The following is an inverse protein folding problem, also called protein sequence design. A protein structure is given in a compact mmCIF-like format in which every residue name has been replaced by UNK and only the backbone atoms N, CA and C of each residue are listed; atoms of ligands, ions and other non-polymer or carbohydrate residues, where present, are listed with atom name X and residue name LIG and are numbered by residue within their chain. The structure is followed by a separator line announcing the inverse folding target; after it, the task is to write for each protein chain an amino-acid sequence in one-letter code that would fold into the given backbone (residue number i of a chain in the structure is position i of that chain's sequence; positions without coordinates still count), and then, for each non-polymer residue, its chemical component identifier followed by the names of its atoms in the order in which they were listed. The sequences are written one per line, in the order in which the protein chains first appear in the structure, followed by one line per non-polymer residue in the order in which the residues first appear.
data_IF_522021707665
#
_entry.id   IF_522021707665
#
_cell.length_a   1.000
_cell.length_b   1.000
_cell.length_c   1.000
_cell.angle_alpha   90.00
_cell.angle_beta   90.00
_cell.angle_gamma   90.00
#
_symmetry.space_group_name_H-M   'P 1'
#
loop_
_entity.id
_entity.type
_entity.pdbx_description
1 polymer ?
#
# COMPACT_ATOMS: atom_id res chain seq x y z
N UNK A 1 -17.78 27.05 -22.60
CA UNK A 1 -17.89 25.60 -23.07
C UNK A 1 -17.70 25.27 -24.57
N UNK A 2 -16.55 25.58 -25.19
CA UNK A 2 -16.32 25.71 -26.56
C UNK A 2 -15.55 24.32 -26.89
N UNK A 3 -14.73 23.88 -25.83
CA UNK A 3 -13.90 23.10 -25.81
C UNK A 3 -13.95 21.26 -26.31
N UNK A 4 -15.39 21.25 -26.26
CA UNK A 4 -15.60 19.74 -26.60
C UNK A 4 -16.79 19.59 -27.42
N UNK A 5 -16.80 20.53 -28.35
CA UNK A 5 -18.13 20.44 -29.64
C UNK A 5 -17.24 19.76 -30.87
N UNK A 6 -16.14 19.66 -31.37
CA UNK A 6 -15.69 18.91 -32.28
C UNK A 6 -15.52 17.63 -31.87
N UNK A 7 -15.10 16.81 -30.64
CA UNK A 7 -15.51 15.62 -30.15
C UNK A 7 -16.05 14.75 -30.17
N UNK A 8 -17.31 15.81 -30.25
CA UNK A 8 -18.49 14.83 -30.13
C UNK A 8 -20.00 15.50 -30.56
N UNK A 9 -19.34 15.88 -32.33
CA UNK A 9 -20.99 15.77 -33.41
C UNK A 9 -22.10 14.75 -32.86
N UNK A 10 -23.07 15.13 -32.03
CA UNK A 10 -24.01 14.49 -31.46
C UNK A 10 -24.66 14.45 -32.66
N UNK A 11 -25.44 13.66 -33.82
CA UNK A 11 -26.75 13.71 -34.13
C UNK A 11 -27.21 14.74 -34.14
N UNK A 12 -27.81 15.93 -35.30
CA UNK A 12 -28.35 17.17 -35.49
C UNK A 12 -29.96 16.59 -34.53
N UNK A 13 -30.77 15.47 -34.92
CA UNK A 13 -31.86 14.36 -34.53
C UNK A 13 -31.75 14.27 -33.13
N UNK A 14 -31.23 14.13 -32.53
CA UNK A 14 -31.15 14.25 -30.89
C UNK A 14 -30.95 15.56 -30.16
N UNK A 15 -30.74 16.23 -31.01
CA UNK A 15 -30.41 17.67 -30.09
C UNK A 15 -31.82 18.38 -30.55
N UNK A 16 -32.39 17.85 -31.26
CA UNK A 16 -33.90 18.31 -31.96
C UNK A 16 -34.67 17.84 -30.88
N UNK A 17 -34.85 16.21 -30.56
CA UNK A 17 -35.58 15.96 -29.90
C UNK A 17 -35.15 15.96 -28.68
N UNK A 18 -34.51 16.70 -27.58
CA UNK A 18 -33.79 16.97 -26.51
C UNK A 18 -35.25 18.11 -26.14
N UNK A 19 -35.04 18.93 -27.40
CA UNK A 19 -35.68 20.34 -27.09
C UNK A 19 -36.74 20.40 -27.19
N UNK A 20 -37.28 19.35 -28.11
CA UNK A 20 -38.68 19.00 -27.62
C UNK A 20 -39.29 18.50 -26.29
N UNK A 21 -38.99 17.58 -26.29
CA UNK A 21 -39.32 16.70 -24.81
C UNK A 21 -38.84 17.96 -23.37
N UNK A 22 -37.73 18.87 -23.66
CA UNK A 22 -37.88 19.90 -22.58
C UNK A 22 -38.38 20.59 -22.80
N UNK A 23 -39.51 21.24 -23.95
CA UNK A 23 -40.50 21.71 -24.03
C UNK A 23 -41.91 21.10 -23.83
N UNK A 24 -41.50 19.70 -23.61
CA UNK A 24 -43.31 19.27 -23.25
C UNK A 24 -43.78 18.38 -24.19
N UNK A 25 -42.93 18.50 -25.10
CA UNK A 25 -43.76 17.51 -26.52
C UNK A 25 -43.35 16.15 -25.98
N UNK A 26 -44.17 15.37 -25.95
CA UNK A 26 -43.47 13.89 -25.82
C UNK A 26 -43.06 12.99 -27.37
N UNK A 27 -42.49 12.78 -27.39
CA UNK A 27 -42.42 11.56 -29.20
C UNK A 27 -42.69 10.26 -28.86
N UNK A 28 -43.48 10.03 -30.10
CA UNK A 28 -44.45 9.10 -29.90
C UNK A 28 -43.29 7.74 -29.23
N UNK A 29 -43.63 6.55 -29.00
CA UNK A 29 -42.98 5.53 -28.42
C UNK A 29 -41.74 4.74 -29.93
N UNK A 30 -42.71 4.73 -31.15
CA UNK A 30 -41.85 4.24 -32.17
C UNK A 30 -40.68 5.14 -32.47
N UNK A 31 -41.06 6.61 -32.42
CA UNK A 31 -39.36 7.30 -32.06
C UNK A 31 -39.05 7.20 -31.51
N UNK A 32 -39.26 6.85 -30.42
CA UNK A 32 -38.50 6.84 -29.11
C UNK A 32 -37.52 5.41 -29.11
N UNK A 33 -38.13 4.47 -29.40
CA UNK A 33 -37.05 3.19 -29.96
C UNK A 33 -36.55 3.16 -30.82
N UNK A 34 -37.04 4.14 -31.99
CA UNK A 34 -35.85 4.18 -33.07
C UNK A 34 -34.71 4.81 -32.71
N UNK A 35 -34.65 5.89 -32.31
CA UNK A 35 -33.90 7.23 -31.48
C UNK A 35 -33.24 6.51 -30.58
N UNK A 36 -33.33 5.53 -29.40
CA UNK A 36 -32.47 4.74 -28.81
C UNK A 36 -31.65 3.79 -29.49
N UNK A 37 -32.37 2.86 -30.22
CA UNK A 37 -31.34 1.71 -31.40
C UNK A 37 -30.40 2.59 -31.78
N UNK A 38 -30.22 4.12 -32.89
CA UNK A 38 -29.39 4.45 -33.70
C UNK A 38 -28.38 5.20 -32.66
N UNK A 39 -28.92 5.34 -31.10
CA UNK A 39 -28.32 5.99 -30.08
C UNK A 39 -27.26 4.71 -29.74
N UNK A 40 -27.39 3.46 -29.25
CA UNK A 40 -26.87 2.71 -28.93
C UNK A 40 -25.75 2.45 -30.49
N UNK A 41 -26.12 2.17 -31.32
CA UNK A 41 -25.42 1.96 -32.56
C UNK A 41 -23.75 2.78 -32.39
N UNK A 42 -24.56 4.47 -32.20
CA UNK A 42 -23.37 5.22 -32.95
C UNK A 42 -22.54 5.27 -31.73
N UNK A 43 -22.90 5.48 -30.16
CA UNK A 43 -21.63 4.78 -29.50
C UNK A 43 -21.15 3.60 -29.22
N UNK A 44 -21.87 2.26 -29.70
CA UNK A 44 -20.82 1.46 -30.20
C UNK A 44 -19.86 1.98 -31.35
N UNK A 45 -20.22 2.59 -32.72
CA UNK A 45 -19.33 2.96 -33.63
C UNK A 45 -18.03 4.53 -33.15
N UNK A 46 -18.32 4.97 -32.44
CA UNK A 46 -17.69 6.53 -31.68
C UNK A 46 -17.20 6.58 -30.98
N UNK A 47 -17.81 6.15 -30.22
CA UNK A 47 -17.52 6.40 -28.26
C UNK A 47 -16.72 5.25 -27.83
N UNK A 48 -17.10 4.13 -28.29
CA UNK A 48 -16.43 3.00 -27.58
C UNK A 48 -15.44 2.57 -28.69
N UNK A 49 -15.65 2.59 -29.75
CA UNK A 49 -13.88 2.22 -31.09
C UNK A 49 -13.46 3.10 -30.65
N UNK A 50 -13.48 4.70 -30.19
CA UNK A 50 -12.15 5.15 -29.98
C UNK A 50 -11.56 5.13 -28.57
N UNK A 51 -12.66 4.84 -27.50
CA UNK A 51 -12.07 4.34 -26.16
C UNK A 51 -11.24 2.68 -26.17
N UNK A 52 -11.89 2.08 -27.44
CA UNK A 52 -10.83 0.81 -27.51
C UNK A 52 -9.42 1.01 -28.47
N UNK A 53 -9.66 2.27 -29.42
CA UNK A 53 -8.23 2.86 -29.67
C UNK A 53 -7.39 3.15 -28.91
N UNK A 54 -7.88 4.54 -28.17
CA UNK A 54 -7.34 4.88 -26.64
C UNK A 54 -6.67 3.52 -26.12
N UNK A 55 -7.49 2.59 -25.51
CA UNK A 55 -6.98 1.37 -24.65
C UNK A 55 -6.22 0.29 -25.59
N UNK A 56 -5.85 0.14 -26.62
CA UNK A 56 -5.15 -0.62 -27.36
C UNK A 56 -3.89 0.31 -28.21
N UNK A 57 -3.88 1.60 -27.74
CA UNK A 57 -2.70 2.77 -27.89
C UNK A 57 -2.08 2.28 -26.49
N UNK A 58 -2.72 2.08 -25.43
CA UNK A 58 -1.95 1.83 -23.98
C UNK A 58 -0.26 1.20 -24.10
N UNK A 59 1.29 1.65 -24.20
CA UNK A 59 2.09 0.98 -24.30
C UNK A 59 1.58 -0.74 -23.91
N UNK A 60 2.32 -1.43 -24.37
CA UNK A 60 2.46 -2.64 -23.99
C UNK A 60 2.32 -2.70 -22.56
N UNK A 61 1.61 -3.14 -21.67
CA UNK A 61 1.88 -4.02 -20.46
C UNK A 61 3.06 -4.36 -20.19
N UNK A 62 3.68 -3.95 -19.70
CA UNK A 62 5.41 -5.01 -19.39
C UNK A 62 4.47 -5.61 -18.44
N UNK A 63 4.92 -6.83 -18.54
CA UNK A 63 4.43 -7.95 -17.65
C UNK A 63 4.93 -7.46 -15.92
N UNK A 64 4.21 -7.48 -15.52
CA UNK A 64 4.18 -6.57 -14.11
C UNK A 64 5.41 -7.88 -13.44
N UNK A 65 4.96 -8.91 -13.24
CA UNK A 65 6.22 -10.20 -12.90
C UNK A 65 7.66 -9.83 -13.47
N UNK A 66 7.76 -9.96 -14.65
CA UNK A 66 8.90 -9.44 -15.43
C UNK A 66 9.17 -7.86 -14.65
N UNK A 67 8.99 -7.44 -14.74
CA UNK A 67 9.16 -6.20 -13.69
C UNK A 67 9.75 -6.21 -12.06
N UNK A 68 8.71 -7.14 -11.50
CA UNK A 68 8.82 -7.18 -10.44
C UNK A 68 10.25 -8.18 -9.92
N UNK A 69 10.45 -8.88 -11.29
CA UNK A 69 11.97 -9.93 -10.97
C UNK A 69 13.05 -8.69 -11.39
N UNK A 70 12.80 -8.18 -12.30
CA UNK A 70 13.84 -7.05 -12.33
C UNK A 70 14.37 -6.33 -11.12
N UNK A 71 13.05 -5.33 -10.62
CA UNK A 71 13.41 -4.91 -9.20
C UNK A 71 13.84 -5.92 -8.39
N UNK A 72 13.50 -7.08 -7.80
CA UNK A 72 13.84 -8.08 -7.09
C UNK A 72 15.60 -8.52 -7.39
N UNK A 73 16.19 -8.32 -8.59
CA UNK A 73 17.32 -8.34 -9.00
C UNK A 73 18.46 -7.34 -8.86
N UNK A 74 17.91 -6.14 -8.63
CA UNK A 74 18.19 -4.36 -8.56
C UNK A 74 18.82 -4.63 -6.76
N UNK A 75 17.57 -5.26 -6.06
CA UNK A 75 18.17 -4.99 -4.58
C UNK A 75 18.43 -6.04 -3.66
N UNK A 76 18.91 -7.12 -4.76
CA UNK A 76 19.79 -8.17 -4.01
C UNK A 76 21.29 -7.63 -4.50
N UNK A 77 21.81 -6.95 -5.88
CA UNK A 77 22.62 -6.25 -5.99
C UNK A 77 22.99 -5.12 -5.09
N UNK A 78 22.19 -4.42 -4.92
CA UNK A 78 22.41 -3.83 -3.42
C UNK A 78 22.67 -4.13 -2.30
N UNK A 79 22.23 -5.66 -2.14
CA UNK A 79 22.35 -5.82 -0.43
C UNK A 79 23.59 -6.73 -0.65
N UNK A 80 24.50 -7.21 -1.50
CA UNK A 80 25.44 -7.70 -2.10
C UNK A 80 26.37 -6.47 -1.41
N UNK A 81 26.10 -5.46 -2.55
CA UNK A 81 27.56 -4.47 -2.44
C UNK A 81 27.32 -3.80 -1.49
N UNK A 82 25.94 -3.43 -1.08
CA UNK A 82 25.96 -2.62 0.36
C UNK A 82 27.06 -3.63 1.78
N UNK A 83 26.48 -4.79 1.58
CA UNK A 83 27.16 -5.37 2.53
C UNK A 83 28.76 -5.25 2.29
N UNK A 84 29.19 -5.38 1.07
CA UNK A 84 30.60 -4.92 0.46
C UNK A 84 31.24 -3.69 1.45
N UNK A 85 29.98 -2.75 1.21
CA UNK A 85 30.65 -1.30 1.30
C UNK A 85 30.93 -1.46 2.99
N UNK A 86 29.84 -1.86 3.97
CA UNK A 86 29.93 -1.75 5.41
C UNK A 86 31.19 -2.63 5.04
N UNK A 87 31.38 -3.30 5.35
CA UNK A 87 32.65 -4.16 5.36
C UNK A 87 33.98 -3.54 5.12
N UNK A 88 33.79 -2.60 3.85
CA UNK A 88 35.49 -1.33 3.41
C UNK A 88 35.43 -0.34 4.75
N UNK A 89 34.37 -0.53 5.96
CA UNK A 89 34.37 1.15 6.67
C UNK A 89 33.65 1.48 5.86
N UNK A 90 32.55 1.36 5.07
CA UNK A 90 32.29 3.09 4.01
C UNK A 90 30.96 3.31 4.96
N UNK A 91 30.69 4.57 4.37
CA UNK A 91 29.84 5.50 5.54
C UNK A 91 28.16 5.28 5.10
N UNK A 92 27.42 5.18 5.65
CA UNK A 92 26.02 5.21 5.84
C UNK A 92 25.44 6.22 4.91
N UNK A 93 25.43 7.38 4.93
CA UNK A 93 24.98 8.42 4.56
C UNK A 93 25.30 8.54 2.95
N UNK A 94 26.60 8.75 2.53
CA UNK A 94 27.02 8.89 1.23
C UNK A 94 27.22 7.54 0.34
N UNK A 95 26.46 6.45 0.32
CA UNK A 95 26.19 4.96 0.34
C UNK A 95 26.09 4.97 -1.46
N UNK A 96 27.21 4.86 -1.86
CA UNK A 96 27.03 4.85 -3.65
C UNK A 96 26.02 3.33 -4.19
N UNK A 97 26.06 2.28 -3.55
CA UNK A 97 25.05 1.39 -3.73
C UNK A 97 24.06 1.91 -3.65
N UNK A 98 23.75 2.75 -2.54
CA UNK A 98 22.06 3.28 -2.18
C UNK A 98 21.72 4.08 -3.63
N UNK A 99 22.70 4.72 -4.33
CA UNK A 99 22.09 5.56 -5.03
C UNK A 99 22.54 5.39 -6.57
N UNK A 100 23.01 3.78 -6.60
CA UNK A 100 22.93 3.27 -7.70
C UNK A 100 22.17 1.97 -8.15
N UNK A 101 21.40 1.70 -6.92
CA UNK A 101 19.87 1.11 -6.56
C UNK A 101 18.88 1.97 -6.92
N UNK A 102 19.18 2.97 -6.54
CA UNK A 102 18.11 3.95 -6.68
C UNK A 102 17.81 4.41 -8.42
N UNK A 103 19.04 4.82 -8.65
CA UNK A 103 18.97 4.99 -10.47
C UNK A 103 18.61 3.96 -10.92
N UNK A 104 18.72 2.67 -10.37
CA UNK A 104 17.82 1.07 -11.07
C UNK A 104 16.50 1.40 -11.47
N UNK A 105 16.41 1.42 -9.67
CA UNK A 105 14.69 1.28 -9.84
C UNK A 105 13.97 2.13 -10.56
N UNK A 106 14.56 3.80 -10.41
CA UNK A 106 14.19 4.96 -10.91
C UNK A 106 13.81 4.61 -12.73
N UNK A 107 15.06 3.92 -13.09
CA UNK A 107 14.89 3.33 -14.86
C UNK A 107 13.80 2.77 -15.11
N UNK A 108 13.87 1.44 -14.56
CA UNK A 108 12.88 0.57 -14.19
C UNK A 108 11.42 0.78 -14.20
N UNK A 109 11.37 1.52 -13.20
CA UNK A 109 9.84 2.28 -12.47
C UNK A 109 9.46 3.74 -13.12
N UNK A 110 10.22 4.25 -13.27
CA UNK A 110 9.64 5.78 -13.60
C UNK A 110 9.18 6.40 -12.39
N UNK A 111 8.56 7.42 -12.45
CA UNK A 111 7.70 7.91 -11.31
C UNK A 111 6.53 7.78 -11.69
N UNK A 112 6.06 6.55 -11.73
CA UNK A 112 4.60 6.06 -11.75
C UNK A 112 4.31 5.82 -10.24
N UNK A 113 3.34 5.60 -9.87
CA UNK A 113 2.88 5.31 -8.33
C UNK A 113 2.40 4.04 -8.48
N UNK A 114 2.30 3.33 -9.54
CA UNK A 114 1.68 2.14 -9.75
C UNK A 114 3.60 1.08 -9.51
N UNK A 115 4.19 1.65 -10.31
CA UNK A 115 5.58 0.76 -9.93
C UNK A 115 6.47 1.55 -9.22
N UNK A 116 6.01 2.25 -8.62
CA UNK A 116 6.82 3.11 -7.44
C UNK A 116 6.13 1.75 -6.11
N UNK A 117 4.69 1.77 -6.05
CA UNK A 117 4.01 0.73 -5.35
C UNK A 117 4.60 -1.03 -5.56
N UNK A 118 4.70 -1.09 -6.85
CA UNK A 118 5.53 -2.26 -6.85
C UNK A 118 7.30 -2.47 -5.89
N UNK A 119 8.14 -1.49 -6.07
CA UNK A 119 9.16 -1.35 -5.75
C UNK A 119 9.17 -1.72 -4.33
N UNK A 120 7.65 -0.70 -3.38
CA UNK A 120 7.53 -1.02 -2.01
C UNK A 120 7.04 -2.45 -1.30
N UNK A 121 6.37 -3.01 -2.76
CA UNK A 121 6.06 -4.48 -2.48
C UNK A 121 6.90 -5.34 -2.37
N UNK A 122 8.30 -5.17 -3.04
CA UNK A 122 9.32 -6.21 -3.33
C UNK A 122 10.44 -6.22 -2.40
N UNK A 123 10.28 -4.83 -1.79
CA UNK A 123 11.23 -4.34 -1.08
C UNK A 123 11.23 -4.97 0.43
N UNK A 124 9.95 -4.43 0.87
CA UNK A 124 9.63 -4.85 2.27
C UNK A 124 9.77 -6.66 2.38
N UNK A 125 9.30 -7.78 2.30
CA UNK A 125 9.64 -8.36 2.73
C UNK A 125 11.75 -9.19 2.33
N UNK A 126 11.97 -8.56 1.47
CA UNK A 126 13.94 -8.17 1.61
C UNK A 126 14.58 -7.45 2.89
N UNK A 127 13.58 -6.38 3.08
CA UNK A 127 13.97 -6.00 4.37
C UNK A 127 13.94 -6.48 6.10
N UNK A 128 13.09 -7.75 6.26
CA UNK A 128 13.02 -8.79 7.24
C UNK A 128 14.01 -9.65 6.81
N UNK A 129 14.88 -9.22 8.27
CA UNK A 129 15.83 -10.59 8.74
C UNK A 129 15.45 -11.88 8.65
N UNK A 130 16.10 -13.12 7.81
CA UNK A 130 15.64 -14.29 8.09
C UNK A 130 16.04 -14.85 9.32
N UNK A 131 15.04 -15.89 9.83
CA UNK A 131 15.13 -16.68 10.69
C UNK A 131 14.88 -15.60 12.42
N UNK A 132 14.01 -14.75 12.03
CA UNK A 132 14.41 -13.32 13.44
C UNK A 132 13.35 -14.12 14.15
N UNK A 133 13.56 -14.23 15.59
CA UNK A 133 12.72 -14.81 16.59
C UNK A 133 12.42 -13.24 17.32
N UNK A 134 11.20 -12.94 18.03
CA UNK A 134 10.23 -11.85 19.06
C UNK A 134 11.72 -11.09 19.27
N UNK A 135 11.71 -10.42 19.25
CA UNK A 135 12.91 -9.16 20.30
C UNK A 135 13.94 -9.06 19.56
N UNK A 136 14.47 -9.77 18.65
CA UNK A 136 15.39 -9.26 17.88
C UNK A 136 15.41 -7.91 17.08
N UNK A 137 16.94 -7.51 17.82
CA UNK A 137 17.33 -5.99 16.96
C UNK A 137 17.14 -6.07 15.27
N UNK A 138 16.77 -4.43 15.08
CA UNK A 138 16.60 -4.48 13.87
C UNK A 138 18.05 -3.27 13.08
N UNK A 139 18.70 -3.06 14.08
CA UNK A 139 20.13 -2.27 14.08
C UNK A 139 20.41 -2.35 12.39
N UNK A 140 21.45 -3.95 12.22
CA UNK A 140 21.36 -4.36 11.30
C UNK A 140 20.83 -4.59 9.64
N UNK A 141 19.51 -4.64 10.00
CA UNK A 141 18.39 -4.47 8.97
C UNK A 141 18.52 -2.46 8.75
N UNK A 142 18.51 -1.37 9.56
CA UNK A 142 18.31 -0.19 9.57
C UNK A 142 19.48 0.38 8.53
N UNK A 143 20.97 -0.44 8.84
CA UNK A 143 22.04 0.24 8.11
C UNK A 143 22.55 -0.62 6.96
N UNK A 144 21.73 -1.45 6.78
CA UNK A 144 21.68 -1.89 5.38
C UNK A 144 20.85 -1.00 4.34
N UNK A 145 19.74 -0.95 4.71
CA UNK A 145 18.31 -0.47 3.86
C UNK A 145 18.24 0.89 3.90
N UNK A 146 18.09 2.02 5.28
CA UNK A 146 18.20 3.12 5.34
C UNK A 146 18.70 4.18 4.32
N UNK A 147 19.73 3.40 3.38
CA UNK A 147 20.27 4.77 2.45
C UNK A 147 19.31 4.78 1.54
N UNK A 148 19.12 3.75 1.07
CA UNK A 148 18.04 3.20 -0.46
C UNK A 148 17.14 3.82 -0.09
N UNK A 149 16.41 3.39 1.48
CA UNK A 149 15.08 3.98 1.36
C UNK A 149 14.77 5.35 1.60
N UNK A 150 15.41 5.92 2.12
CA UNK A 150 15.71 7.63 2.85
C UNK A 150 15.68 8.32 1.38
N UNK A 151 16.42 7.78 0.28
CA UNK A 151 16.77 8.51 -1.15
C UNK A 151 15.39 7.96 -2.16
N UNK A 152 14.74 7.16 -1.85
CA UNK A 152 13.56 6.75 -2.56
C UNK A 152 11.98 7.29 -1.83
N UNK A 153 12.39 7.54 -0.75
CA UNK A 153 11.43 8.65 -0.38
C UNK A 153 11.65 9.99 -0.28
N UNK A 154 12.88 10.31 -0.65
CA UNK A 154 12.85 11.99 -0.89
C UNK A 154 12.92 11.98 -2.52
N UNK A 155 12.88 10.91 -3.52
CA UNK A 155 13.21 11.45 -4.80
C UNK A 155 12.02 10.86 -5.72
N UNK A 156 10.82 10.03 -5.06
CA UNK A 156 9.85 9.09 -5.37
C UNK A 156 8.93 9.45 -4.43
N UNK A 157 7.72 10.71 -5.16
CA UNK A 157 6.47 11.32 -4.64
C UNK A 157 5.88 10.52 -3.81
N UNK A 158 5.53 9.16 -4.24
CA UNK A 158 4.55 8.45 -3.56
C UNK A 158 5.15 7.10 -2.90
N UNK A 159 6.38 6.95 -3.09
CA UNK A 159 6.74 6.00 -2.48
C UNK A 159 6.89 5.59 -0.68
N UNK A 160 7.00 6.62 0.09
CA UNK A 160 7.22 6.74 1.24
C UNK A 160 5.47 6.66 1.95
N UNK A 161 4.37 7.66 1.16
CA UNK A 161 3.13 7.10 1.45
C UNK A 161 2.79 4.91 0.99
N UNK A 162 3.39 5.02 0.17
CA UNK A 162 2.68 3.67 -0.12
C UNK A 162 3.46 2.53 0.92
N UNK A 163 4.89 2.65 1.32
CA UNK A 163 5.62 1.76 1.75
C UNK A 163 4.95 1.63 3.10
N UNK A 164 4.63 3.09 4.13
CA UNK A 164 3.59 3.04 5.52
C UNK A 164 2.53 2.20 4.93
N UNK A 165 1.89 2.19 3.83
CA UNK A 165 0.78 1.63 3.85
C UNK A 165 0.71 0.43 3.80
N UNK A 166 1.81 -0.44 3.06
CA UNK A 166 2.19 -1.59 3.11
C UNK A 166 2.28 -2.32 4.13
N UNK A 167 2.99 -1.42 4.97
CA UNK A 167 3.58 -2.18 6.52
C UNK A 167 2.01 -1.36 7.57
N UNK A 168 1.18 -0.70 7.13
CA UNK A 168 -0.13 -0.55 8.44
C UNK A 168 -0.93 -2.14 7.78
N UNK A 169 -0.62 -2.42 6.36
CA UNK A 169 -1.92 -3.66 5.88
C UNK A 169 -0.95 -4.87 6.61
N UNK A 170 0.24 -4.96 6.86
CA UNK A 170 0.98 -6.04 7.35
C UNK A 170 0.47 -6.38 8.60
N UNK A 171 0.29 -5.48 9.41
CA UNK A 171 0.48 -5.47 10.97
C UNK A 171 -1.04 -5.54 11.27
N UNK A 172 -1.78 -4.81 10.70
CA UNK A 172 -3.07 -4.71 11.14
C UNK A 172 -3.99 -5.47 10.48
N UNK A 173 -4.00 -5.54 9.48
CA UNK A 173 -4.94 -6.56 8.46
C UNK A 173 -4.51 -7.54 8.09
N UNK A 174 -3.93 -9.06 8.50
CA UNK A 174 -3.41 -9.77 7.92
C UNK A 174 -4.30 -10.53 7.00
N UNK A 175 -4.89 -10.08 5.51
CA UNK A 175 -5.92 -11.19 5.10
C UNK A 175 -5.19 -12.54 4.44
N UNK A 176 -4.37 -12.80 4.75
CA UNK A 176 -3.86 -14.25 4.70
C UNK A 176 -4.02 -15.31 5.24
N UNK A 177 -4.16 -16.80 4.79
CA UNK A 177 -3.41 -17.27 5.70
C UNK A 177 -1.63 -18.02 5.74
N UNK A 178 -1.07 -17.40 4.72
CA UNK A 178 0.46 -17.01 4.68
C UNK A 178 0.85 -15.77 5.57
N UNK A 179 0.08 -15.00 6.32
CA UNK A 179 0.55 -14.11 6.89
C UNK A 179 1.47 -14.08 7.54
N UNK A 180 1.90 -12.64 7.51
CA UNK A 180 3.51 -12.60 8.29
C UNK A 180 3.37 -13.65 9.51
N UNK A 181 4.78 -14.61 10.33
CA UNK A 181 5.02 -14.54 11.53
C UNK A 181 4.66 -13.57 12.21
N UNK A 182 4.43 -13.49 13.63
CA UNK A 182 4.16 -12.85 14.55
C UNK A 182 5.99 -12.07 14.75
N UNK A 183 6.73 -12.38 14.29
CA UNK A 183 8.20 -11.95 14.42
C UNK A 183 8.25 -11.27 13.26
N UNK A 184 7.75 -11.73 11.82
CA UNK A 184 8.24 -10.37 10.86
C UNK A 184 7.12 -9.59 11.36
N UNK A 185 5.42 -9.57 11.56
CA UNK A 185 5.17 -8.65 12.09
C UNK A 185 5.50 -7.47 13.16
N UNK A 186 6.59 -8.32 13.99
CA UNK A 186 7.06 -6.69 14.99
C UNK A 186 8.00 -6.47 14.13
N UNK A 187 8.92 -6.76 13.08
CA UNK A 187 10.16 -6.37 12.63
C UNK A 187 9.01 -5.21 11.72
N UNK A 188 8.34 -5.35 10.73
CA UNK A 188 7.27 -4.47 10.56
C UNK A 188 7.22 -3.55 11.08
N UNK A 189 6.55 -3.33 12.45
CA UNK A 189 6.43 -2.82 13.05
C UNK A 189 7.24 -1.76 13.63
N UNK A 190 8.62 -2.47 14.15
CA UNK A 190 9.76 -1.72 14.03
C UNK A 190 10.61 -0.88 13.16
N UNK A 191 9.67 -0.82 11.76
CA UNK A 191 10.06 -0.35 10.54
C UNK A 191 9.81 0.87 10.58
N UNK A 192 8.36 0.11 10.85
CA UNK A 192 7.55 1.51 10.81
C UNK A 192 7.47 2.45 12.18
N UNK A 193 8.12 1.82 13.17
CA UNK A 193 8.30 3.29 14.25
C UNK A 193 9.33 4.01 13.75
N UNK A 194 10.56 3.25 13.40
CA UNK A 194 12.19 3.62 12.77
C UNK A 194 11.35 5.07 11.55
N UNK A 195 10.96 4.46 10.69
CA UNK A 195 10.32 5.64 9.77
C UNK A 195 10.21 6.95 10.68
N UNK A 196 8.83 6.41 11.17
CA UNK A 196 7.61 7.89 11.90
C UNK A 196 8.61 8.60 12.98
N UNK A 197 9.47 7.87 14.31
CA UNK A 197 9.89 8.27 14.95
C UNK A 197 11.27 8.21 15.29
N UNK A 198 12.51 8.05 14.73
CA UNK A 198 13.08 7.79 14.79
C UNK A 198 14.32 9.27 14.51
N UNK A 199 15.47 9.58 15.27
CA UNK A 199 16.21 10.79 14.59
C UNK A 199 17.05 10.78 13.64
N UNK A 200 17.32 8.83 13.26
CA UNK A 200 17.72 9.13 11.52
C UNK A 200 17.23 9.24 10.62
N UNK A 201 15.48 9.43 11.09
CA UNK A 201 14.37 9.39 10.00
C UNK A 201 13.81 11.04 9.66
N UNK A 202 14.35 11.94 10.68
CA UNK A 202 14.04 13.08 10.54
C UNK A 202 14.28 13.79 9.58
N UNK A 203 15.56 14.00 9.16
CA UNK A 203 15.60 14.96 8.02
C UNK A 203 14.78 14.80 6.68
N UNK A 204 14.47 13.32 6.49
CA UNK A 204 13.47 12.78 5.69
C UNK A 204 11.71 13.27 5.84
N UNK A 205 11.41 13.10 7.24
CA UNK A 205 10.40 13.31 7.89
C UNK A 205 9.55 14.73 7.38
N UNK A 206 10.87 15.96 7.64
CA UNK A 206 11.08 17.17 6.93
C UNK A 206 11.13 17.79 6.08
N UNK A 207 11.66 16.72 5.29
CA UNK A 207 11.65 16.97 3.36
C UNK A 207 10.01 16.60 3.14
N UNK A 208 9.33 15.60 4.04
CA UNK A 208 8.25 15.12 3.32
C UNK A 208 6.94 15.23 4.42
N UNK A 209 6.88 16.42 5.31
CA UNK A 209 6.10 16.87 6.44
C UNK A 209 4.40 16.48 6.31
N UNK A 210 4.32 17.15 4.99
CA UNK A 210 2.76 16.92 4.29
C UNK A 210 2.50 15.42 4.48
N UNK A 211 3.20 14.83 3.86
CA UNK A 211 3.03 13.22 3.66
C UNK A 211 2.70 12.40 5.27
N UNK A 212 3.99 13.17 6.37
CA UNK A 212 4.16 12.27 7.10
C UNK A 212 2.25 12.89 7.63
N UNK A 213 2.16 13.56 8.09
CA UNK A 213 1.01 14.58 8.64
C UNK A 213 -0.21 14.06 7.99
N UNK A 214 -0.14 13.85 7.00
CA UNK A 214 -1.42 13.19 6.78
C UNK A 214 -1.66 11.69 6.67
N UNK A 215 -0.23 10.65 7.15
CA UNK A 215 -0.54 9.35 7.13
C UNK A 215 -0.55 9.30 8.51
N UNK A 216 -0.15 10.38 9.30
CA UNK A 216 -0.56 9.86 11.02
C UNK A 216 -2.52 9.79 11.49
N UNK A 217 -2.94 10.55 10.32
CA UNK A 217 -4.33 10.61 10.96
C UNK A 217 -4.81 9.36 10.02
N UNK A 218 -4.06 8.67 8.97
CA UNK A 218 -4.83 7.56 8.68
C UNK A 218 -4.19 6.14 9.37
N UNK A 219 -3.22 6.17 10.39
CA UNK A 219 -2.85 5.07 10.95
C UNK A 219 -3.78 5.42 12.56
N UNK A 220 -3.81 6.57 12.46
CA UNK A 220 -4.85 6.45 14.13
C UNK A 220 -6.42 6.05 13.08
N UNK A 221 -6.45 6.49 12.25
CA UNK A 221 -7.95 5.34 11.82
C UNK A 221 -7.79 4.46 11.87
N UNK A 222 -6.93 3.63 11.37
CA UNK A 222 -6.51 2.22 10.88
C UNK A 222 -6.42 1.64 12.00
N UNK A 223 -5.99 2.12 12.99
CA UNK A 223 -5.54 1.79 14.72
C UNK A 223 -7.02 1.41 15.00
N UNK A 224 -8.18 2.31 15.15
CA UNK A 224 -9.17 2.33 15.48
C UNK A 224 -9.82 1.08 15.13
N UNK A 225 -9.89 1.28 13.30
CA UNK A 225 -10.57 0.63 12.86
C UNK A 225 -10.27 -1.63 12.38
N UNK A 226 -8.97 -1.16 12.65
CA UNK A 226 -8.47 -2.79 13.18
C UNK A 226 -7.81 -2.91 14.82
N UNK A 227 -8.53 -2.81 15.74
CA UNK A 227 -8.35 -3.25 17.38
C UNK A 227 -7.61 -4.49 17.45
N UNK A 228 -6.64 -4.36 18.23
CA UNK A 228 -5.44 -5.28 18.75
C UNK A 228 -3.63 -4.95 19.43
N UNK A 229 -3.18 -5.66 19.40
CA UNK A 229 -1.99 -5.67 20.27
C UNK A 229 -1.11 -4.33 19.06
N UNK A 230 -0.96 -4.46 18.08
CA UNK A 230 -0.09 -3.72 17.07
C UNK A 230 -0.96 -2.66 16.87
N UNK A 231 -2.28 -2.45 16.57
CA UNK A 231 -3.05 -1.11 16.67
C UNK A 231 -2.59 0.05 18.03
N UNK A 232 -2.89 -1.13 19.17
CA UNK A 232 -2.04 -0.45 20.73
C UNK A 232 -0.96 0.14 21.00
N UNK A 233 -0.14 -0.97 20.54
CA UNK A 233 1.06 -0.50 20.36
C UNK A 233 1.64 0.49 19.77
N UNK A 234 1.17 0.58 18.54
CA UNK A 234 1.58 1.75 17.61
C UNK A 234 0.87 2.92 17.77
N UNK A 235 -0.71 3.29 18.92
CA UNK A 235 -1.18 4.31 19.01
C UNK A 235 -0.35 5.19 19.92
N UNK A 236 0.28 3.78 21.30
CA UNK A 236 0.98 4.33 22.35
C UNK A 236 1.98 4.88 21.92
N UNK A 237 3.13 4.49 21.17
CA UNK A 237 4.41 5.34 20.37
C UNK A 237 4.22 6.70 19.62
N UNK A 238 2.63 6.69 19.10
CA UNK A 238 2.96 7.86 18.14
C UNK A 238 2.04 9.04 19.23
N UNK A 239 1.67 8.42 20.37
CA UNK A 239 1.45 9.37 21.44
C UNK A 239 2.44 10.02 22.27
N UNK A 240 3.77 8.77 22.94
CA UNK A 240 5.00 9.38 23.41
C UNK A 240 5.78 10.18 22.18
N UNK A 241 5.79 10.31 20.88
CA UNK A 241 6.70 11.03 19.84
C UNK A 241 5.70 12.58 19.75
N UNK A 242 4.42 12.93 20.54
CA UNK A 242 3.60 14.03 20.44
C UNK A 242 3.04 13.85 19.29
N UNK A 243 2.36 13.34 18.54
CA UNK A 243 1.70 13.24 17.76
C UNK A 243 -0.02 13.80 18.41
N UNK A 244 -0.32 14.59 17.39
CA UNK A 244 -1.95 15.07 18.30
C UNK A 244 -2.98 13.81 18.05
N UNK A 245 -3.11 13.32 19.04
CA UNK A 245 -4.33 12.47 19.40
C UNK A 245 -5.58 13.33 19.54
N UNK A 246 -7.05 13.41 18.58
CA UNK A 246 -8.41 13.64 19.56
C UNK A 246 -8.30 12.65 20.66
N UNK A 247 -8.98 13.53 21.75
CA UNK A 247 -9.46 13.35 23.01
C UNK A 247 -10.73 11.83 22.51
N UNK A 248 -11.07 11.65 21.72
CA UNK A 248 -12.37 11.12 20.98
C UNK A 248 -11.16 9.90 20.55
N UNK A 249 -10.38 9.88 20.42
CA UNK A 249 -8.95 8.79 19.86
C UNK A 249 -8.94 7.87 21.40
N UNK A 250 -8.16 9.20 22.28
CA UNK A 250 -8.16 8.11 23.80
C UNK A 250 -9.24 7.24 24.28
N UNK A 251 -10.80 7.76 23.70
CA UNK A 251 -11.72 6.90 24.89
C UNK A 251 -11.84 5.90 23.87
N UNK A 252 -11.96 5.63 22.58
CA UNK A 252 -11.84 4.52 21.73
C UNK A 252 -10.66 3.41 21.95
N UNK A 253 -9.64 3.97 22.27
CA UNK A 253 -8.51 3.00 22.04
C UNK A 253 -7.72 2.92 23.51
N UNK A 254 -8.17 3.94 24.36
CA UNK A 254 -8.14 3.20 26.13
C UNK A 254 -8.00 1.25 25.91
N UNK A 255 -7.22 1.55 26.55
CA UNK A 255 -7.63 -0.10 27.25
C UNK A 255 -8.67 -0.61 28.02
N UNK A 256 -9.89 -0.97 27.40
CA UNK A 256 -11.10 -1.44 27.74
C UNK A 256 -10.71 -2.06 28.85
N UNK A 257 -10.81 -1.81 30.12
CA UNK A 257 -10.19 -2.48 31.10
C UNK A 257 -10.66 -3.93 30.82
N UNK A 258 -9.58 -5.76 31.01
CA UNK A 258 -9.97 -6.90 30.85
C UNK A 258 -10.45 -6.54 31.90
N UNK A 259 -12.18 -7.37 31.43
CA UNK A 259 -13.08 -8.04 31.77
C UNK A 259 -12.65 -9.08 32.75
N UNK A 260 -12.02 -9.34 33.52
CA UNK A 260 -11.65 -9.91 34.34
C UNK A 260 -11.63 -10.05 35.56
N UNK A 261 -12.50 -9.22 35.88
CA UNK A 261 -12.73 -9.38 37.85
C UNK A 261 -14.01 -9.17 37.73
N UNK A 262 -15.25 -10.02 37.65
CA UNK A 262 -16.77 -10.35 38.30
C UNK A 262 -16.29 -11.39 38.39
N UNK A 263 -16.32 -11.81 40.28
CA UNK A 263 -17.15 -12.64 40.94
C UNK A 263 -18.23 -13.52 40.12
N UNK A 264 -18.33 -15.05 40.55
CA UNK A 264 -19.24 -15.58 40.92
C UNK A 264 -20.57 -15.29 41.42
N UNK A 265 -21.71 -15.27 40.91
CA UNK A 265 -22.77 -14.21 41.43
C UNK A 265 -23.94 -14.17 40.82
N UNK A 266 -25.20 -15.05 39.96
CA UNK A 266 -25.98 -14.49 40.04
C UNK A 266 -26.77 -14.44 38.50
N UNK A 267 -27.37 -15.31 38.54
CA UNK A 267 -28.30 -15.78 36.89
C UNK A 267 -29.58 -14.74 37.20
N UNK A 268 -29.33 -14.07 35.60
CA UNK A 268 -30.55 -13.69 35.37
C UNK A 268 -30.60 -12.81 34.37
N UNK A 269 -30.98 -13.15 33.08
CA UNK A 269 -30.93 -12.55 31.66
C UNK A 269 -31.13 -11.25 32.06
N UNK A 270 -30.43 -10.89 30.21
CA UNK A 270 -31.71 -9.97 29.54
C UNK A 270 -30.49 -10.16 28.50
N UNK A 271 -30.86 -10.49 26.67
CA UNK A 271 -30.15 -10.32 25.52
C UNK A 271 -30.38 -9.28 25.31
N UNK A 272 -28.70 -8.40 24.84
CA UNK A 272 -28.48 -6.97 24.43
C UNK A 272 -27.57 -7.53 23.08
N UNK A 273 -28.43 -8.07 21.92
CA UNK A 273 -27.40 -8.61 20.75
C UNK A 273 -26.91 -7.56 19.74
N UNK A 274 -25.37 -7.24 20.26
CA UNK A 274 -24.74 -6.29 19.72
C UNK A 274 -24.71 -6.20 18.09
N UNK A 275 -25.63 -5.91 17.46
CA UNK A 275 -24.95 -5.80 15.95
C UNK A 275 -23.96 -4.82 15.62
N UNK A 276 -23.13 -5.49 15.42
CA UNK A 276 -21.96 -4.15 14.64
C UNK A 276 -22.59 -3.28 13.73
N UNK A 277 -22.54 -2.58 13.77
CA UNK A 277 -22.26 -1.40 13.30
C UNK A 277 -21.68 -0.91 11.62
N UNK A 278 -22.39 -1.37 10.68
CA UNK A 278 -21.13 -1.63 9.69
C UNK A 278 -21.57 -0.17 9.03
N UNK A 279 -20.86 0.64 9.55
CA UNK A 279 -20.56 1.92 8.90
C UNK A 279 -19.35 1.45 7.87
N UNK A 280 -20.46 1.65 6.63
CA UNK A 280 -19.98 1.85 4.85
C UNK A 280 -18.79 2.30 4.96
N UNK A 281 -17.59 1.98 4.90
CA UNK A 281 -16.72 3.00 4.75
C UNK A 281 -15.91 2.82 3.41
N UNK A 282 -16.88 2.74 2.54
CA UNK A 282 -16.30 2.85 1.03
C UNK A 282 -15.97 4.19 -0.07
N UNK A 283 -15.04 4.88 1.07
CA UNK A 283 -14.50 6.16 0.50
C UNK A 283 -12.64 6.05 0.63
N UNK A 284 -11.91 5.13 0.95
CA UNK A 284 -10.45 4.65 1.39
C UNK A 284 -9.73 4.32 0.49
N UNK A 285 -9.20 4.77 -0.37
CA UNK A 285 -8.43 3.32 -1.50
C UNK A 285 -8.99 2.48 -2.33
N UNK A 286 -9.60 2.64 -3.39
CA UNK A 286 -9.56 1.47 -4.48
C UNK A 286 -7.96 1.30 -5.14
N UNK A 287 -7.36 0.58 -4.19
CA UNK A 287 -5.80 -0.18 -4.67
C UNK A 287 -6.94 -1.46 -5.28
N UNK A 288 -6.79 -1.65 -6.70
CA UNK A 288 -7.18 -2.83 -7.48
C UNK A 288 -7.17 -3.89 -6.80
N UNK A 289 -8.17 -4.78 -6.63
CA UNK A 289 -8.29 -6.53 -5.89
C UNK A 289 -7.00 -6.57 -6.81
N UNK A 290 -6.50 -7.67 -5.55
CA UNK A 290 -5.35 -8.95 -6.06
C UNK A 290 -5.57 -9.67 -6.65
N UNK A 291 -5.31 -9.88 -7.98
CA UNK A 291 -5.02 -10.86 -8.35
C UNK A 291 -4.92 -12.39 -7.62
N UNK A 292 -5.67 -13.35 -7.82
CA UNK A 292 -5.70 -14.28 -7.12
C UNK A 292 -4.44 -15.32 -8.01
N UNK A 293 -3.69 -14.81 -8.64
CA UNK A 293 -2.23 -15.66 -9.16
C UNK A 293 -1.04 -15.83 -8.33
N UNK A 294 -1.12 -14.60 -7.46
CA UNK A 294 0.52 -14.28 -6.69
C UNK A 294 0.55 -15.99 -5.49
N UNK A 295 -0.13 -16.49 -5.47
CA UNK A 295 -0.36 -17.85 -4.78
C UNK A 295 0.91 -18.56 -4.54
N UNK A 296 1.18 -18.60 -5.77
CA UNK A 296 2.24 -19.98 -6.24
C UNK A 296 3.37 -19.77 -5.79
N UNK A 297 3.77 -18.27 -6.11
CA UNK A 297 4.93 -18.53 -5.74
C UNK A 297 5.58 -17.77 -4.72
N UNK A 298 4.80 -16.97 -3.94
CA UNK A 298 5.30 -17.01 -2.25
C UNK A 298 5.77 -17.98 -1.50
N UNK A 299 5.01 -19.20 -1.90
CA UNK A 299 5.74 -20.51 -1.55
C UNK A 299 6.92 -20.92 -2.17
N UNK A 300 7.22 -20.99 -3.29
CA UNK A 300 8.41 -21.04 -3.96
C UNK A 300 9.85 -19.88 -3.39
N UNK A 301 9.07 -18.62 -2.59
CA UNK A 301 10.14 -17.52 -2.31
C UNK A 301 10.50 -17.82 -0.83
N UNK A 302 9.27 -18.62 -0.29
CA UNK A 302 10.21 -19.44 1.05
C UNK A 302 10.92 -20.66 1.15
N UNK A 303 10.20 -21.34 0.37
CA UNK A 303 11.41 -23.43 -0.13
C UNK A 303 12.36 -22.82 -0.37
N UNK A 304 13.54 -21.35 -1.12
CA UNK A 304 14.57 -21.51 -1.19
C UNK A 304 15.55 -21.02 -0.03
N UNK A 305 14.86 -20.88 1.00
CA UNK A 305 15.40 -20.45 2.22
C UNK A 305 15.96 -21.19 3.06
N UNK A 306 15.85 -22.41 2.63
CA UNK A 306 15.83 -24.25 3.09
C UNK A 306 17.85 -24.61 2.59
N UNK A 307 18.75 -24.25 1.85
CA UNK A 307 19.91 -25.16 1.38
C UNK A 307 21.05 -24.36 2.07
N UNK A 308 21.19 -24.27 3.08
CA UNK A 308 22.60 -23.76 3.46
C UNK A 308 23.24 -24.97 4.49
N UNK A 309 23.67 -26.16 4.36
CA UNK A 309 24.49 -27.21 5.50
C UNK A 309 25.14 -26.53 6.17
N UNK A 310 25.21 -26.19 7.67
CA UNK A 310 26.53 -26.05 8.31
C UNK A 310 27.19 -27.29 7.96
N UNK A 311 28.66 -27.29 7.55
CA UNK A 311 29.71 -27.70 8.05
C UNK A 311 30.28 -27.62 8.91
N UNK A 312 30.11 -28.63 10.30
CA UNK A 312 30.87 -28.88 11.70
C UNK A 312 32.52 -27.95 10.76
N UNK A 313 32.88 -27.61 11.98
CA UNK A 313 34.02 -27.13 12.80
C UNK A 313 35.02 -28.11 13.21
N UNK A 314 35.97 -28.90 12.88
CA UNK A 314 36.19 -29.79 13.61
C UNK A 314 37.99 -29.37 13.89
N UNK A 315 38.07 -29.44 15.47
CA UNK A 315 39.71 -29.62 16.09
C UNK A 315 40.93 -29.88 15.18
N UNK A 316 41.77 -28.96 14.50
CA UNK A 316 43.43 -29.10 15.41
C UNK A 316 43.65 -27.95 15.56
#
# INVERSE_FOLDING_TARGET
MHLTGELLSFPQTWVEVRHEITHGLLPSLKTLETLVSKALDWLRERYFSGVRAVLKRRPRRRDREAVGREVAAVLKMYLADRKGEIKRGGDTEGSRAGLDAYNACERICGRSANAQMLVARVMLPMMLPANRRLGDNMTGAHTIWDPLLKRLATFQTHFLRVTIALMLQAILRPLSPLAPTEADREAVFTWLCHILFSDTWFPQRQVRALVIQDMEQKILKMCVGYPGRWSDALYKEMRENGVKCSELWDKLLSPVASVDDREEGDERGNGMEFHPITLSMETALELPDAPTGLKQDAASWMESRGVARQKPVGLV
#
